data_IF_058688584518
#
_entry.id   IF_058688584518
#
_cell.length_a   1.000
_cell.length_b   1.000
_cell.length_c   1.000
_cell.angle_alpha   90.00
_cell.angle_beta   90.00
_cell.angle_gamma   90.00
#
_symmetry.space_group_name_H-M   'P 1'
#
loop_
_entity.id
_entity.type
_entity.pdbx_description
1 polymer ?
#
# COMPACT_ATOMS: atom_id res chain seq x y z
N UNK A 1 6.96 -2.40 7.71
CA UNK A 1 5.65 -1.32 7.64
C UNK A 1 4.76 -1.93 6.82
N UNK A 2 3.71 -1.42 6.84
CA UNK A 2 2.17 -1.69 6.25
C UNK A 2 1.71 -0.82 5.09
N UNK A 3 1.49 -1.34 4.39
CA UNK A 3 0.87 -0.14 3.29
C UNK A 3 -0.49 -0.57 2.52
N UNK A 4 -1.59 0.37 2.01
CA UNK A 4 -2.93 -0.08 1.24
C UNK A 4 -2.16 0.94 0.04
N UNK A 5 -2.62 0.67 -1.05
CA UNK A 5 -3.05 1.02 -1.99
C UNK A 5 -4.24 1.32 -2.48
N UNK A 6 -4.71 2.43 -2.30
CA UNK A 6 -5.99 3.24 -2.99
C UNK A 6 -6.18 3.36 -4.48
N UNK A 7 -7.03 4.09 -5.10
CA UNK A 7 -7.73 4.36 -6.47
C UNK A 7 -8.00 5.29 -5.81
N UNK A 8 -7.23 6.82 -6.22
CA UNK A 8 -7.49 8.31 -5.88
C UNK A 8 -8.84 9.12 -7.31
N UNK A 9 -9.27 9.70 -6.54
CA UNK A 9 -10.54 10.37 -7.54
C UNK A 9 -10.28 10.96 -9.22
N UNK A 10 -8.77 10.28 -9.31
CA UNK A 10 -8.21 10.62 -11.22
C UNK A 10 -8.47 8.99 -11.48
N UNK A 11 -8.62 7.46 -10.57
CA UNK A 11 -8.34 6.48 -11.14
C UNK A 11 -7.00 6.46 -10.66
N UNK A 12 -6.14 6.78 -10.50
CA UNK A 12 -4.73 6.59 -10.31
C UNK A 12 -4.60 5.99 -9.23
N UNK A 13 -3.70 4.75 -8.68
CA UNK A 13 -3.41 4.18 -7.77
C UNK A 13 -2.25 4.71 -6.68
N UNK A 14 -2.75 4.85 -5.54
CA UNK A 14 -1.81 5.81 -4.87
C UNK A 14 -1.39 4.59 -3.15
N UNK A 15 -0.32 4.80 -3.16
CA UNK A 15 -0.06 4.02 -2.07
C UNK A 15 0.54 4.78 -0.67
N UNK A 16 -0.19 3.91 0.11
CA UNK A 16 0.03 5.01 1.47
C UNK A 16 0.71 3.57 2.46
N UNK A 17 2.00 4.68 2.85
CA UNK A 17 2.75 3.23 3.68
C UNK A 17 2.92 3.83 5.35
N UNK A 18 2.83 2.78 6.37
CA UNK A 18 2.58 3.33 7.74
C UNK A 18 2.61 2.58 8.38
N UNK A 19 3.31 2.54 10.14
CA UNK A 19 3.43 2.07 11.06
C UNK A 19 2.61 0.29 11.14
N UNK A 20 3.46 -0.48 11.38
CA UNK A 20 2.70 -1.84 11.99
C UNK A 20 1.91 -1.96 12.76
N UNK A 21 2.12 -1.44 13.76
CA UNK A 21 1.22 -0.86 14.67
C UNK A 21 -0.33 -0.72 14.72
N UNK A 22 -0.55 0.06 13.37
CA UNK A 22 -2.02 0.33 12.98
C UNK A 22 -2.59 -0.68 11.93
N UNK A 23 -3.90 -0.51 12.27
CA UNK A 23 -4.70 -1.67 11.56
C UNK A 23 -5.08 -1.31 10.19
N UNK A 24 -5.21 -1.94 9.85
CA UNK A 24 -5.45 -1.66 8.09
C UNK A 24 -6.83 -1.30 8.00
N UNK A 25 -8.16 -1.51 8.49
CA UNK A 25 -9.54 -0.78 8.55
C UNK A 25 -9.25 0.55 9.24
N UNK A 26 -8.27 0.91 10.38
CA UNK A 26 -8.38 2.47 10.93
C UNK A 26 -8.03 3.01 9.89
N UNK A 27 -6.93 2.92 9.41
CA UNK A 27 -6.49 3.84 8.39
C UNK A 27 -7.39 3.58 7.23
N UNK A 28 -7.85 2.62 6.55
CA UNK A 28 -8.86 2.53 5.71
C UNK A 28 -9.95 3.85 5.93
N UNK A 29 -10.97 3.52 6.76
CA UNK A 29 -11.58 4.99 7.17
C UNK A 29 -11.38 6.22 7.63
N UNK A 30 -10.16 6.54 7.92
CA UNK A 30 -9.41 8.08 8.32
C UNK A 30 -9.37 8.70 6.30
N UNK A 31 -9.29 7.78 5.57
CA UNK A 31 -9.19 8.05 4.22
C UNK A 31 -9.96 7.90 3.29
N UNK A 32 -10.44 9.28 2.47
CA UNK A 32 -11.15 9.35 1.95
C UNK A 32 -11.52 8.79 0.53
N UNK A 33 -10.42 7.88 0.03
CA UNK A 33 -10.17 7.12 -1.05
C UNK A 33 -11.28 6.03 -0.91
N UNK A 34 -11.81 5.84 -2.36
CA UNK A 34 -13.06 4.94 -2.08
C UNK A 34 -12.98 3.50 -2.30
N UNK A 35 -12.05 3.06 -3.07
CA UNK A 35 -10.88 1.77 -3.53
C UNK A 35 -9.74 1.15 -3.05
N UNK A 36 -9.77 0.11 -2.37
CA UNK A 36 -8.48 -0.49 -1.57
C UNK A 36 -8.22 -1.57 -3.06
N UNK A 37 -7.25 -1.63 -3.64
CA UNK A 37 -6.74 -1.87 -4.83
C UNK A 37 -5.78 -3.00 -4.07
N UNK A 38 -4.67 -2.76 -3.00
CA UNK A 38 -4.21 -4.25 -2.87
C UNK A 38 -3.79 -3.16 -1.59
N UNK A 39 -3.56 -4.04 -0.64
CA UNK A 39 -2.57 -4.40 0.58
C UNK A 39 -1.71 -5.42 1.61
N UNK A 40 -1.13 -5.02 2.66
CA UNK A 40 0.22 -5.92 2.92
C UNK A 40 1.24 -5.04 3.61
N UNK A 41 2.02 -6.51 3.49
CA UNK A 41 3.31 -5.98 4.66
C UNK A 41 4.47 -5.15 3.53
N UNK A 42 5.51 -4.25 3.66
CA UNK A 42 6.69 -3.80 2.62
C UNK A 42 7.25 -3.95 3.74
N UNK A 43 8.81 -4.45 3.42
CA UNK A 43 9.91 -4.46 3.26
C UNK A 43 10.99 -3.47 2.40
N UNK A 44 11.87 -2.61 3.06
CA UNK A 44 13.03 -2.03 2.03
C UNK A 44 14.40 -3.09 2.28
N UNK A 45 14.45 -4.20 1.34
CA UNK A 45 15.75 -4.47 1.65
C UNK A 45 16.75 -4.66 0.09
N UNK A 46 17.90 -4.08 0.63
CA UNK A 46 19.19 -4.62 -0.69
C UNK A 46 18.82 -3.42 -1.82
N UNK A 47 17.68 -2.07 -1.61
CA UNK A 47 17.38 -1.08 -2.14
C UNK A 47 16.49 -1.33 -2.94
N UNK A 48 15.34 -2.59 -2.62
CA UNK A 48 13.79 -2.91 -2.97
C UNK A 48 13.45 -2.98 -2.07
N UNK A 49 12.01 -2.50 -2.73
CA UNK A 49 10.73 -2.71 -2.00
C UNK A 49 10.10 -3.95 -2.25
N UNK A 50 10.01 -4.95 -1.11
CA UNK A 50 9.13 -6.15 -1.27
C UNK A 50 7.76 -5.97 -0.37
N UNK A 51 6.61 -6.65 -1.21
CA UNK A 51 5.35 -6.27 -0.55
C UNK A 51 5.21 -8.11 -0.11
N UNK A 52 4.50 -7.97 0.91
CA UNK A 52 3.73 -9.37 1.00
C UNK A 52 2.64 -9.39 1.79
N UNK A 53 1.95 -11.01 2.05
CA UNK A 53 1.21 -10.94 3.39
C UNK A 53 -0.31 -10.11 2.93
N UNK A 54 -1.42 -10.40 3.69
CA UNK A 54 -2.83 -10.31 3.34
C UNK A 54 -3.22 -9.56 4.10
N UNK A 55 -4.05 -8.28 4.00
CA UNK A 55 -4.49 -7.38 4.81
C UNK A 55 -6.30 -8.29 4.85
N UNK A 56 -6.27 -9.31 5.66
CA UNK A 56 -7.74 -9.92 5.91
C UNK A 56 -8.77 -9.31 6.69
N UNK A 57 -8.80 -8.50 6.80
CA UNK A 57 -9.85 -7.28 7.50
C UNK A 57 -10.27 -6.53 6.03
N UNK A 58 -9.22 -6.36 5.12
CA UNK A 58 -10.10 -5.82 3.67
C UNK A 58 -10.56 -6.69 2.45
N UNK A 59 -10.15 -7.58 2.61
CA UNK A 59 -10.46 -8.50 2.22
C UNK A 59 -9.03 -8.90 0.64
N UNK A 60 -7.95 -8.12 1.06
CA UNK A 60 -7.29 -7.86 -0.64
C UNK A 60 -5.51 -8.54 0.01
N UNK A 61 -5.05 -9.00 -0.84
CA UNK A 61 -3.63 -9.09 -0.56
C UNK A 61 -2.35 -8.69 -0.98
N UNK A 62 -1.21 -8.49 -0.78
CA UNK A 62 0.10 -7.94 -1.67
C UNK A 62 0.08 -8.59 -3.01
N UNK A 63 -0.06 -8.00 -4.04
CA UNK A 63 0.47 -7.96 -5.50
C UNK A 63 1.63 -8.14 -5.90
N UNK A 64 2.69 -8.78 -6.62
CA UNK A 64 3.62 -8.80 -7.06
C UNK A 64 3.77 -7.28 -7.90
N UNK A 65 3.30 -6.96 -8.35
CA UNK A 65 3.39 -5.22 -9.11
C UNK A 65 3.14 -4.20 -8.08
N UNK A 66 2.46 -4.44 -6.80
CA UNK A 66 2.84 -3.63 -5.87
C UNK A 66 4.40 -3.02 -5.56
N UNK A 67 5.09 -3.64 -5.32
CA UNK A 67 6.92 -3.18 -5.34
C UNK A 67 7.02 -2.29 -6.39
N UNK A 68 6.95 -2.72 -7.43
CA UNK A 68 7.45 -1.54 -8.14
C UNK A 68 6.81 -0.49 -8.32
N UNK A 69 4.91 -0.49 -8.55
CA UNK A 69 4.31 0.70 -7.89
C UNK A 69 5.30 1.82 -7.01
N UNK A 70 5.10 1.40 -5.86
CA UNK A 70 5.47 1.86 -5.15
C UNK A 70 7.01 2.33 -5.13
N UNK A 71 7.34 1.68 -5.36
CA UNK A 71 9.00 2.24 -5.88
C UNK A 71 9.43 3.44 -6.75
N UNK A 72 8.24 3.20 -7.71
CA UNK A 72 8.23 4.07 -8.91
C UNK A 72 7.62 5.92 -8.11
N UNK A 73 6.56 5.53 -7.41
CA UNK A 73 5.98 7.06 -7.37
C UNK A 73 7.30 7.75 -5.76
N UNK A 74 7.95 6.48 -5.11
CA UNK A 74 8.61 7.01 -4.15
C UNK A 74 10.45 7.60 -4.96
N UNK A 75 11.02 7.23 -5.86
CA UNK A 75 11.60 7.85 -6.88
C UNK A 75 11.41 8.98 -7.60
N UNK A 76 10.10 9.53 -8.16
CA UNK A 76 9.97 10.40 -8.85
C UNK A 76 10.03 11.68 -7.98
N UNK A 77 9.60 11.70 -6.67
CA UNK A 77 9.53 12.84 -5.59
C UNK A 77 11.02 12.97 -5.21
N UNK A 78 12.31 12.51 -5.67
CA UNK A 78 13.48 12.73 -5.72
C UNK A 78 14.30 13.67 -6.65
#
# INVERSE_FOLDING_TARGET
>A
MKYIIFEDFSGKPTPIIFPEKINYLELREQIPYSKVLSAGKILFKEGKFVCFDKAKELGVAAQAEDAQLIASLFSEES
#
